data_IF_521306618865
#
_entry.id   IF_521306618865
#
_cell.length_a   1.000
_cell.length_b   1.000
_cell.length_c   1.000
_cell.angle_alpha   90.00
_cell.angle_beta   90.00
_cell.angle_gamma   90.00
#
_symmetry.space_group_name_H-M   'P 1'
#
loop_
_entity.id
_entity.type
_entity.pdbx_description
1 polymer ?
#
# COMPACT_ATOMS: atom_id res chain seq x y z
N UNK A 1 -10.88 11.39 -11.65
CA UNK A 1 -10.95 10.01 -11.49
C UNK A 1 -9.63 9.18 -11.44
N UNK A 2 -9.39 8.90 -10.30
CA UNK A 2 -8.23 7.69 -10.63
C UNK A 2 -8.77 6.05 -11.02
N UNK A 3 -8.29 5.81 -11.54
CA UNK A 3 -8.10 4.32 -12.37
C UNK A 3 -7.39 3.91 -12.45
N UNK A 4 -7.79 2.18 -12.19
CA UNK A 4 -6.83 1.04 -12.16
C UNK A 4 -5.56 1.19 -12.97
N UNK A 5 -4.75 0.93 -12.44
CA UNK A 5 -3.34 0.86 -13.61
C UNK A 5 -2.65 -0.40 -13.39
N UNK A 6 -2.06 -1.16 -14.96
CA UNK A 6 -1.71 -1.74 -14.94
C UNK A 6 0.21 -1.68 -15.22
N UNK A 7 1.19 -1.86 -14.74
CA UNK A 7 2.47 -1.98 -15.06
C UNK A 7 3.02 -3.51 -15.31
N UNK A 8 3.91 -4.16 -16.01
CA UNK A 8 4.62 -5.79 -16.39
C UNK A 8 3.42 -6.22 -15.34
N UNK A 9 2.26 -6.77 -15.95
CA UNK A 9 1.49 -6.77 -15.45
C UNK A 9 1.33 -7.09 -13.86
N UNK A 10 1.65 -6.08 -13.24
CA UNK A 10 0.60 -5.96 -11.50
C UNK A 10 0.10 -4.61 -11.34
N UNK A 11 -1.03 -4.65 -10.80
CA UNK A 11 -2.05 -4.12 -10.95
C UNK A 11 -1.81 -3.04 -9.73
N UNK A 12 -1.99 -1.46 -10.15
CA UNK A 12 -1.73 -0.25 -9.23
C UNK A 12 -3.66 -0.04 -8.74
N UNK A 13 -4.22 0.43 -8.01
CA UNK A 13 -5.10 1.50 -7.94
C UNK A 13 -5.02 2.63 -8.25
N UNK A 14 -4.12 3.13 -9.00
CA UNK A 14 -3.86 4.79 -9.70
C UNK A 14 -2.31 4.98 -10.14
N UNK A 15 -2.20 5.63 -11.73
CA UNK A 15 -1.21 6.17 -11.92
C UNK A 15 -1.10 7.65 -11.88
N UNK A 16 -0.17 8.26 -11.46
CA UNK A 16 0.33 9.66 -11.62
C UNK A 16 1.51 10.10 -12.60
N UNK A 17 1.50 10.14 -13.94
CA UNK A 17 2.31 10.31 -14.91
C UNK A 17 3.39 11.15 -14.59
N UNK A 18 3.19 12.34 -13.94
CA UNK A 18 3.67 13.93 -13.48
C UNK A 18 4.88 13.68 -12.53
N UNK A 19 4.62 12.35 -11.57
CA UNK A 19 5.11 12.43 -10.15
C UNK A 19 5.95 11.00 -10.25
N UNK A 20 5.71 10.03 -11.65
CA UNK A 20 6.52 8.78 -11.78
C UNK A 20 5.85 7.92 -10.42
N UNK A 21 4.43 8.23 -10.28
CA UNK A 21 3.90 7.83 -8.98
C UNK A 21 2.83 6.45 -9.23
N UNK A 22 2.71 5.24 -8.87
CA UNK A 22 1.68 4.40 -9.13
C UNK A 22 0.96 4.79 -7.19
N UNK A 23 0.15 4.53 -7.13
CA UNK A 23 -1.24 4.54 -6.09
C UNK A 23 -1.70 3.30 -6.12
N UNK A 24 -1.98 2.96 -4.47
CA UNK A 24 -2.20 1.89 -3.86
C UNK A 24 -3.22 2.62 -2.35
N UNK A 25 -4.00 1.87 -2.42
CA UNK A 25 -5.40 2.45 -1.18
C UNK A 25 -5.51 1.61 -0.18
N UNK A 26 -6.27 1.31 1.14
CA UNK A 26 -6.00 0.69 1.81
C UNK A 26 -7.54 1.22 2.56
N UNK A 27 -9.09 0.56 2.69
CA UNK A 27 -9.91 0.98 3.34
C UNK A 27 -10.48 -0.19 4.40
N UNK A 28 -10.83 0.18 5.63
CA UNK A 28 -11.85 -0.47 6.21
C UNK A 28 -10.48 -1.81 6.96
N UNK A 29 -9.10 -1.80 6.99
CA UNK A 29 -8.04 -2.32 7.73
C UNK A 29 -8.33 -2.60 9.38
N UNK A 30 -8.81 -1.84 10.04
CA UNK A 30 -8.30 -1.77 11.60
C UNK A 30 -9.84 -2.65 11.77
N UNK A 31 -10.92 -2.93 11.20
CA UNK A 31 -11.55 -3.91 11.86
C UNK A 31 -10.65 -5.70 11.98
N UNK A 32 -9.70 -5.36 11.31
CA UNK A 32 -8.64 -6.74 11.42
C UNK A 32 -8.07 -6.79 12.09
N UNK A 33 -7.16 -5.63 13.36
CA UNK A 33 -6.88 -5.58 14.37
C UNK A 33 -7.23 -5.77 15.58
N UNK A 34 -6.27 -6.51 16.36
CA UNK A 34 -6.80 -6.23 18.06
C UNK A 34 -5.46 -5.60 18.98
N UNK A 35 -5.55 -4.80 19.95
CA UNK A 35 -4.18 -4.13 20.14
C UNK A 35 -3.54 -3.69 19.26
N UNK A 36 -3.55 -3.09 18.32
CA UNK A 36 -2.57 -2.90 17.57
C UNK A 36 -1.87 -3.90 16.78
N UNK A 37 -2.12 -5.61 16.88
CA UNK A 37 -1.92 -6.81 16.29
C UNK A 37 -2.91 -6.82 15.52
N UNK A 38 -2.64 -7.35 14.00
CA UNK A 38 -3.41 -8.28 13.22
C UNK A 38 -3.51 -9.63 13.68
N UNK A 39 -5.41 -10.02 13.27
CA UNK A 39 -5.65 -11.25 14.12
C UNK A 39 -4.99 -12.51 13.93
N UNK A 40 -5.05 -13.39 13.88
CA UNK A 40 -3.82 -14.32 13.95
C UNK A 40 -4.91 -14.83 13.10
N UNK A 41 -6.32 -14.96 12.79
CA UNK A 41 -6.99 -15.43 11.18
C UNK A 41 -6.85 -14.78 10.39
N UNK A 42 -6.67 -13.01 10.60
CA UNK A 42 -6.00 -12.49 9.15
C UNK A 42 -5.14 -12.53 8.45
N UNK A 43 -5.64 -13.33 7.17
CA UNK A 43 -4.43 -13.25 5.83
C UNK A 43 -3.79 -11.94 5.44
N UNK A 44 -4.77 -11.06 5.54
CA UNK A 44 -4.50 -9.55 4.86
C UNK A 44 -3.14 -9.18 4.95
N UNK A 45 -2.82 -9.19 5.89
CA UNK A 45 -1.34 -8.55 5.95
C UNK A 45 -0.15 -9.90 5.62
N UNK A 46 -0.42 -10.56 4.97
CA UNK A 46 0.49 -11.50 4.00
C UNK A 46 0.42 -11.32 2.66
N UNK A 47 -0.78 -11.22 2.23
CA UNK A 47 -1.43 -10.98 0.93
C UNK A 47 -0.65 -9.20 0.18
N UNK A 48 -1.18 -8.54 1.39
CA UNK A 48 -0.67 -6.76 1.41
C UNK A 48 0.46 -7.05 0.91
N UNK A 49 1.82 -7.64 2.02
CA UNK A 49 3.37 -7.76 1.78
C UNK A 49 3.58 -8.34 0.45
N UNK A 50 2.67 -9.34 -0.08
CA UNK A 50 3.17 -10.44 -1.05
C UNK A 50 2.75 -9.04 -2.53
N UNK A 51 1.95 -7.86 -2.22
CA UNK A 51 1.56 -7.33 -3.20
C UNK A 51 2.67 -5.95 -3.20
N UNK A 52 3.10 -5.74 -1.93
CA UNK A 52 4.48 -4.67 -2.07
C UNK A 52 5.08 -5.07 -2.19
N UNK A 53 5.94 -6.52 -2.01
CA UNK A 53 7.01 -7.14 -2.71
C UNK A 53 6.98 -7.06 -4.32
N UNK A 54 5.84 -6.97 -5.24
CA UNK A 54 5.34 -6.88 -6.33
C UNK A 54 5.79 -6.00 -7.11
N UNK A 55 5.05 -4.48 -5.96
CA UNK A 55 5.48 -3.33 -6.45
C UNK A 55 6.46 -3.02 -6.10
N UNK A 56 7.31 -3.30 -5.63
CA UNK A 56 9.06 -2.95 -5.15
C UNK A 56 9.12 -3.69 -6.67
N UNK A 57 9.27 -4.61 -6.97
CA UNK A 57 9.24 -5.59 -8.48
C UNK A 57 9.49 -4.34 -9.44
N UNK A 58 8.46 -4.31 -9.44
CA UNK A 58 7.93 -3.12 -10.85
C UNK A 58 8.69 -2.00 -10.93
N UNK A 59 8.71 -1.65 -9.67
CA UNK A 59 9.87 -0.38 -9.49
C UNK A 59 11.39 -0.72 -9.96
N UNK A 60 11.68 -1.69 -9.20
CA UNK A 60 13.31 -2.63 -9.17
C UNK A 60 13.34 -2.78 -10.99
N UNK A 61 12.49 -3.11 -11.65
CA UNK A 61 12.78 -3.67 -13.25
C UNK A 61 12.66 -1.90 -14.34
N UNK A 62 11.93 -0.73 -13.43
CA UNK A 62 11.86 0.27 -13.97
C UNK A 62 13.17 1.24 -13.87
N UNK A 63 14.34 0.20 -13.01
CA UNK A 63 15.76 1.35 -12.29
C UNK A 63 15.44 2.09 -11.23
N UNK A 64 14.75 1.76 -10.40
CA UNK A 64 13.81 2.65 -9.18
C UNK A 64 13.22 4.03 -9.69
N UNK A 65 12.85 4.13 -11.56
CA UNK A 65 12.51 5.58 -11.24
C UNK A 65 10.86 6.01 -10.37
N UNK A 66 10.15 4.83 -10.41
CA UNK A 66 8.78 4.78 -10.36
C UNK A 66 8.59 4.83 -8.60
N UNK A 67 7.59 5.86 -7.71
CA UNK A 67 7.69 5.23 -6.55
C UNK A 67 6.57 4.80 -6.23
N UNK A 68 5.95 4.00 -5.24
CA UNK A 68 4.29 3.57 -4.75
C UNK A 68 4.14 4.51 -3.67
N UNK A 69 2.84 5.24 -3.75
CA UNK A 69 2.35 5.62 -1.99
C UNK A 69 1.25 4.61 -1.80
N UNK A 70 1.41 3.69 -0.62
CA UNK A 70 0.50 3.25 0.03
C UNK A 70 -0.62 4.01 0.46
N UNK A 71 -1.64 4.19 0.80
CA UNK A 71 -2.52 5.24 1.59
C UNK A 71 -3.50 4.37 2.16
N UNK A 72 -3.16 4.55 3.68
CA UNK A 72 -4.46 3.64 4.53
C UNK A 72 -5.15 4.91 5.15
N UNK A 73 -6.39 4.51 4.99
CA UNK A 73 -7.43 5.63 5.65
C UNK A 73 -7.66 5.33 6.97
N UNK A 74 -7.33 4.57 7.60
CA UNK A 74 -7.21 4.41 9.18
C UNK A 74 -5.77 4.37 9.98
N UNK A 75 -5.62 4.86 10.90
CA UNK A 75 -4.66 5.17 11.91
C UNK A 75 -4.17 3.41 12.55
N UNK A 76 -5.04 2.46 12.82
CA UNK A 76 -3.94 1.27 13.51
C UNK A 76 -3.29 1.09 11.99
N UNK A 77 -4.08 0.39 11.22
CA UNK A 77 -3.57 -0.15 10.08
C UNK A 77 -2.35 0.32 9.44
N UNK A 78 -2.64 2.02 9.06
CA UNK A 78 -1.32 2.70 8.70
C UNK A 78 0.42 2.40 9.37
N UNK A 79 -0.39 2.44 10.98
CA UNK A 79 1.30 2.37 12.05
C UNK A 79 2.04 1.11 11.13
N UNK A 80 0.86 -0.18 11.52
CA UNK A 80 1.49 -1.86 11.32
C UNK A 80 1.97 -1.58 9.65
N UNK A 81 1.38 -1.22 9.02
CA UNK A 81 2.10 -1.08 7.50
C UNK A 81 3.37 -0.35 7.01
N UNK A 82 3.19 0.88 7.78
CA UNK A 82 4.42 1.50 7.62
C UNK A 82 5.67 1.05 8.29
N UNK A 83 5.48 0.56 9.50
CA UNK A 83 6.01 -0.32 9.77
C UNK A 83 7.00 -1.58 8.78
N UNK A 84 5.85 -2.64 8.54
CA UNK A 84 5.63 -3.74 8.02
C UNK A 84 6.60 -3.33 6.44
N UNK A 85 6.50 -2.60 6.09
CA UNK A 85 6.81 -1.55 4.76
C UNK A 85 7.90 -0.95 4.47
N UNK A 86 8.99 -0.45 5.68
CA UNK A 86 10.05 0.08 5.54
C UNK A 86 11.38 -0.46 5.35
N UNK A 87 10.73 -1.39 4.69
CA UNK A 87 12.31 -2.21 4.23
C UNK A 87 12.29 -2.08 2.88
N UNK A 88 11.23 -1.71 2.02
CA UNK A 88 10.85 -1.41 0.30
C UNK A 88 11.64 -0.06 0.50
N UNK A 89 12.29 0.17 -0.78
CA UNK A 89 12.48 1.55 -1.09
C UNK A 89 12.41 2.02 -1.82
N UNK A 90 10.96 1.82 -2.67
CA UNK A 90 10.76 2.52 -3.54
C UNK A 90 8.90 2.54 -3.28
N UNK A 91 8.43 2.37 -1.71
CA UNK A 91 7.66 2.17 -1.24
C UNK A 91 7.37 3.03 -0.08
N UNK A 92 6.40 4.08 -0.11
CA UNK A 92 5.96 5.08 0.87
C UNK A 92 4.51 4.59 1.62
N UNK A 93 3.98 4.42 3.07
CA UNK A 93 3.30 4.28 3.62
C UNK A 93 2.79 6.01 4.44
N UNK A 94 1.12 6.20 4.01
CA UNK A 94 0.85 7.45 4.34
C UNK A 94 -0.45 7.21 4.96
N UNK A 95 -0.84 8.06 5.54
CA UNK A 95 -2.13 7.99 6.67
C UNK A 95 -3.02 9.13 5.71
N UNK A 96 -4.36 8.49 4.78
CA UNK A 96 -4.66 9.44 4.25
C UNK A 96 -6.09 9.56 5.14
N UNK A 97 -6.22 9.91 6.21
CA UNK A 97 -8.04 9.78 6.67
C UNK A 97 -9.16 10.44 5.85
N UNK A 98 -10.15 9.30 6.40
CA UNK A 98 -11.31 9.33 5.39
C UNK A 98 -12.53 9.66 6.40
N UNK A 99 -13.00 10.88 7.15
CA UNK A 99 -13.99 11.02 7.77
C UNK A 99 -15.10 10.05 7.28
N UNK A 100 -15.65 9.58 6.78
CA UNK A 100 -16.75 8.62 6.69
C UNK A 100 -16.17 7.03 7.58
N UNK A 101 -14.87 7.09 7.58
CA UNK A 101 -13.94 5.45 8.06
C UNK A 101 -13.14 5.81 9.23
N UNK A 102 -12.91 6.84 10.42
CA UNK A 102 -12.50 7.12 11.09
C UNK A 102 -14.04 6.77 12.53
#
# INVERSE_FOLDING_TARGET
MIQEFQCLKVTFDGWQPMYCRFLEAKARYDQFFKDNKPKKWWVGRYSARNQAERHQTVCDALEGTPHVEWHFLQPISYGYFKVLFSKYKNISVHYTPCNSLI
#
